data_IF_310886789038
#
_entry.id   IF_310886789038
#
_cell.length_a   1.000
_cell.length_b   1.000
_cell.length_c   1.000
_cell.angle_alpha   90.00
_cell.angle_beta   90.00
_cell.angle_gamma   90.00
#
_symmetry.space_group_name_H-M   'P 1'
#
loop_
_entity.id
_entity.type
_entity.pdbx_description
1 polymer ?
#
# COMPACT_ATOMS: atom_id res chain seq x y z
N UNK A 1 120.59 74.75 -102.97
CA UNK A 1 122.32 74.80 -102.90
C UNK A 1 122.72 73.66 -104.01
N UNK A 2 123.46 74.83 -104.97
CA UNK A 2 124.35 73.77 -105.86
C UNK A 2 126.17 73.37 -105.02
N UNK A 3 126.98 72.53 -105.14
CA UNK A 3 127.72 72.94 -106.09
C UNK A 3 128.08 71.29 -106.76
N UNK A 4 129.36 71.59 -108.27
CA UNK A 4 129.84 72.31 -108.36
C UNK A 4 130.77 71.15 -109.71
N UNK A 5 130.91 72.16 -110.82
CA UNK A 5 131.92 71.46 -112.23
C UNK A 5 133.21 70.45 -111.42
N UNK A 6 133.66 70.25 -111.93
CA UNK A 6 135.56 70.49 -112.50
C UNK A 6 135.57 69.58 -114.01
N UNK A 7 135.78 69.72 -115.00
CA UNK A 7 136.78 70.78 -115.25
C UNK A 7 138.11 69.99 -115.73
N UNK A 8 138.66 69.14 -117.19
CA UNK A 8 139.89 69.09 -118.09
C UNK A 8 140.82 68.08 -117.61
N UNK A 9 140.99 67.25 -118.43
CA UNK A 9 142.69 67.56 -118.69
C UNK A 9 142.39 66.98 -120.05
N UNK A 10 143.29 67.13 -121.08
CA UNK A 10 143.82 67.15 -122.37
C UNK A 10 144.63 66.21 -122.51
N UNK A 11 144.85 65.37 -123.46
CA UNK A 11 146.11 64.21 -124.38
C UNK A 11 145.77 62.84 -125.24
N UNK A 12 146.14 62.36 -126.01
CA UNK A 12 147.08 62.99 -127.24
C UNK A 12 146.16 62.81 -128.53
N UNK A 13 146.51 63.78 -129.63
CA UNK A 13 146.34 63.30 -131.10
C UNK A 13 146.86 61.96 -131.36
N UNK A 14 146.10 60.81 -130.99
CA UNK A 14 147.09 59.71 -132.28
C UNK A 14 146.76 60.05 -134.14
N UNK A 15 147.38 59.52 -134.81
CA UNK A 15 147.40 60.16 -135.99
C UNK A 15 146.62 59.26 -136.73
N UNK A 16 146.03 59.90 -137.67
CA UNK A 16 144.77 59.16 -138.50
C UNK A 16 145.39 57.66 -139.28
N UNK A 17 144.87 56.53 -138.66
CA UNK A 17 144.75 55.80 -139.48
C UNK A 17 143.90 55.49 -140.54
N UNK A 18 144.06 55.16 -142.14
CA UNK A 18 143.11 55.51 -142.98
C UNK A 18 142.40 54.52 -142.27
N UNK A 19 140.64 55.57 -142.65
CA UNK A 19 139.60 55.31 -142.53
C UNK A 19 139.39 54.20 -144.01
N UNK A 20 139.68 53.11 -143.61
CA UNK A 20 139.92 51.72 -144.94
C UNK A 20 138.10 51.88 -145.20
N UNK A 21 137.82 52.23 -145.97
CA UNK A 21 136.34 52.23 -146.65
C UNK A 21 136.65 50.70 -147.82
N UNK A 22 136.02 50.03 -147.64
CA UNK A 22 135.81 48.53 -148.21
C UNK A 22 137.20 48.10 -148.58
N UNK A 23 138.13 48.46 -147.95
CA UNK A 23 139.81 48.04 -148.19
C UNK A 23 140.64 49.16 -148.96
N UNK A 24 140.01 50.50 -149.61
CA UNK A 24 140.76 50.88 -150.43
C UNK A 24 140.86 52.30 -149.58
N UNK A 25 141.79 52.95 -149.82
CA UNK A 25 141.73 54.80 -149.75
C UNK A 25 140.84 55.63 -150.12
N UNK A 26 140.46 56.37 -149.48
CA UNK A 26 140.03 57.42 -150.54
C UNK A 26 140.47 58.00 -151.45
N UNK A 27 141.33 58.27 -152.18
CA UNK A 27 142.05 58.71 -153.77
C UNK A 27 142.11 57.02 -154.50
N UNK A 28 141.55 55.92 -153.73
CA UNK A 28 141.41 55.00 -154.93
C UNK A 28 140.36 54.26 -155.20
N UNK A 29 139.11 55.20 -154.29
CA UNK A 29 137.41 54.99 -154.39
C UNK A 29 137.62 56.26 -156.06
N UNK A 30 136.82 55.11 -156.82
CA UNK A 30 135.92 55.81 -157.39
C UNK A 30 135.09 56.61 -157.07
N UNK A 31 134.36 58.07 -157.58
CA UNK A 31 133.17 58.86 -156.77
C UNK A 31 131.96 58.02 -156.86
N UNK A 32 131.73 57.31 -157.64
CA UNK A 32 130.39 56.36 -157.56
C UNK A 32 130.56 55.63 -156.46
N UNK A 33 131.44 54.66 -155.96
CA UNK A 33 131.54 53.94 -154.90
C UNK A 33 131.96 54.67 -153.58
N UNK A 34 131.97 55.86 -153.53
CA UNK A 34 131.81 56.70 -152.15
C UNK A 34 130.31 57.32 -151.90
N UNK A 35 129.95 57.26 -153.19
CA UNK A 35 128.40 57.52 -153.27
C UNK A 35 127.08 56.52 -152.80
N UNK A 36 127.66 55.41 -153.01
CA UNK A 36 127.10 54.14 -152.85
C UNK A 36 127.10 53.79 -151.56
N UNK A 37 128.18 54.08 -151.06
CA UNK A 37 128.79 53.89 -149.51
C UNK A 37 128.10 54.76 -148.28
N UNK A 38 127.93 56.17 -148.87
CA UNK A 38 127.32 57.58 -148.39
C UNK A 38 125.79 56.90 -148.22
N UNK A 39 125.19 55.73 -149.25
CA UNK A 39 123.50 56.08 -149.41
C UNK A 39 123.76 54.44 -148.48
N UNK A 40 124.13 53.73 -147.96
CA UNK A 40 124.17 52.92 -147.44
C UNK A 40 124.34 52.98 -145.97
N UNK A 41 125.37 54.04 -145.26
CA UNK A 41 124.99 54.51 -144.39
C UNK A 41 123.90 55.43 -144.07
N UNK A 42 123.11 55.88 -144.69
CA UNK A 42 121.88 56.48 -144.51
C UNK A 42 120.53 55.51 -144.16
N UNK A 43 120.40 54.84 -144.61
CA UNK A 43 119.97 53.55 -145.01
C UNK A 43 119.69 52.58 -143.41
N UNK A 44 121.41 52.75 -143.21
CA UNK A 44 121.39 52.60 -142.08
C UNK A 44 121.27 53.07 -140.74
N UNK A 45 121.15 54.51 -140.90
CA UNK A 45 120.69 55.84 -140.09
C UNK A 45 119.12 55.70 -139.82
N UNK A 46 118.48 55.57 -140.99
CA UNK A 46 116.81 56.16 -141.19
C UNK A 46 116.65 54.27 -139.88
N UNK A 47 116.72 52.98 -140.56
CA UNK A 47 116.86 51.92 -140.27
C UNK A 47 116.58 51.73 -138.07
N UNK A 48 117.89 52.43 -138.07
CA UNK A 48 118.49 52.41 -136.92
C UNK A 48 117.20 53.72 -135.89
N UNK A 49 117.00 54.51 -136.68
CA UNK A 49 115.42 55.38 -135.76
C UNK A 49 114.42 54.65 -136.00
N UNK A 50 113.98 54.37 -136.89
CA UNK A 50 112.91 53.19 -137.11
C UNK A 50 112.81 52.27 -135.79
N UNK A 51 113.77 51.15 -135.64
CA UNK A 51 113.99 50.69 -134.82
C UNK A 51 114.07 51.54 -132.85
N UNK A 52 114.86 52.64 -133.02
CA UNK A 52 114.72 53.11 -131.79
C UNK A 52 113.03 54.36 -131.63
N UNK A 53 112.60 54.15 -132.49
CA UNK A 53 110.85 54.67 -132.83
C UNK A 53 110.32 53.44 -131.99
N UNK A 54 110.61 52.10 -132.41
CA UNK A 54 109.69 51.01 -132.60
C UNK A 54 109.44 50.52 -130.84
N UNK A 55 111.08 50.89 -130.42
CA UNK A 55 111.10 50.64 -128.95
C UNK A 55 110.81 51.39 -127.90
N UNK A 56 110.87 52.61 -128.58
CA UNK A 56 110.43 53.50 -127.60
C UNK A 56 108.53 53.50 -127.17
N UNK A 57 108.19 53.27 -128.84
CA UNK A 57 106.29 53.28 -128.51
C UNK A 57 106.27 51.68 -127.71
N UNK A 58 107.15 50.55 -127.52
CA UNK A 58 106.42 49.11 -127.14
C UNK A 58 107.11 49.89 -125.78
N UNK A 59 107.93 50.27 -124.95
CA UNK A 59 108.49 50.47 -123.70
C UNK A 59 107.21 51.59 -123.69
N UNK A 60 106.89 52.74 -124.18
CA UNK A 60 105.91 53.81 -123.13
C UNK A 60 104.70 52.59 -123.53
N UNK A 61 104.07 52.09 -124.07
CA UNK A 61 103.11 50.77 -124.01
C UNK A 61 103.17 50.30 -122.66
N UNK A 62 104.21 49.63 -122.65
CA UNK A 62 104.53 48.50 -121.59
C UNK A 62 104.34 49.17 -119.94
N UNK A 63 104.82 50.72 -120.08
CA UNK A 63 104.95 51.84 -119.06
C UNK A 63 102.89 51.90 -119.15
N UNK A 64 102.17 52.00 -119.67
CA UNK A 64 100.57 52.19 -119.39
C UNK A 64 100.48 51.03 -118.92
N UNK A 65 100.77 49.98 -119.46
CA UNK A 65 99.68 48.75 -118.95
C UNK A 65 100.24 48.45 -117.61
N UNK A 66 101.51 48.71 -117.61
CA UNK A 66 102.14 48.71 -115.92
C UNK A 66 101.43 50.14 -114.65
N UNK A 67 101.28 50.85 -115.49
CA UNK A 67 100.57 51.99 -114.64
C UNK A 67 99.06 52.18 -114.23
N UNK A 68 98.79 50.75 -115.43
CA UNK A 68 97.10 50.48 -115.60
C UNK A 68 96.99 49.87 -114.39
N UNK A 69 98.00 48.41 -114.40
CA UNK A 69 97.47 47.28 -113.42
C UNK A 69 98.09 47.97 -112.10
N UNK A 70 98.89 48.23 -111.93
CA UNK A 70 99.40 49.00 -110.47
C UNK A 70 97.97 49.89 -110.39
N UNK A 71 97.04 50.96 -110.86
CA UNK A 71 95.73 51.23 -110.59
C UNK A 71 95.19 50.27 -110.29
N UNK A 72 94.81 49.70 -111.00
CA UNK A 72 93.49 48.19 -110.98
C UNK A 72 94.15 47.39 -109.33
N UNK A 73 95.21 47.57 -109.29
CA UNK A 73 96.00 46.44 -107.71
C UNK A 73 95.67 47.29 -106.59
N UNK A 74 95.36 48.93 -106.97
CA UNK A 74 95.74 49.61 -105.18
C UNK A 74 94.12 50.15 -105.75
N UNK A 75 93.29 49.67 -106.68
CA UNK A 75 91.33 49.81 -106.34
C UNK A 75 91.11 48.75 -106.07
N UNK A 76 91.41 47.29 -106.57
CA UNK A 76 91.45 45.82 -105.31
C UNK A 76 91.50 46.03 -103.91
N UNK A 77 92.70 46.19 -103.70
CA UNK A 77 93.21 46.61 -102.38
C UNK A 77 92.47 47.38 -101.10
N UNK A 78 92.16 48.38 -101.94
CA UNK A 78 91.52 49.80 -101.34
C UNK A 78 89.73 48.74 -100.88
N UNK A 79 89.20 48.07 -102.17
CA UNK A 79 88.11 47.04 -102.06
C UNK A 79 88.13 46.05 -100.72
N UNK A 80 88.93 45.66 -100.80
CA UNK A 80 89.27 44.00 -100.08
C UNK A 80 89.44 45.15 -98.61
N UNK A 81 89.85 46.18 -98.21
CA UNK A 81 89.94 46.88 -96.91
C UNK A 81 88.96 47.33 -96.66
N UNK A 82 88.04 47.77 -97.30
CA UNK A 82 86.21 47.47 -96.77
C UNK A 82 85.59 46.59 -96.57
N UNK A 83 85.81 46.06 -97.52
CA UNK A 83 85.20 44.82 -96.67
C UNK A 83 85.66 43.58 -95.46
N UNK A 84 87.02 43.80 -95.63
CA UNK A 84 87.27 43.49 -94.10
C UNK A 84 87.38 44.22 -93.02
N UNK A 85 86.71 45.76 -93.68
CA UNK A 85 86.32 46.52 -92.16
C UNK A 85 84.70 46.15 -92.20
N UNK A 86 83.80 46.17 -92.83
CA UNK A 86 82.58 45.88 -93.28
C UNK A 86 82.35 44.42 -91.85
N UNK A 87 83.28 43.46 -92.51
CA UNK A 87 83.32 41.86 -91.95
C UNK A 87 83.64 41.72 -89.92
N UNK A 88 84.44 42.48 -89.78
CA UNK A 88 85.08 43.17 -88.93
C UNK A 88 83.57 43.70 -87.67
N UNK A 89 83.32 45.20 -88.37
CA UNK A 89 82.32 45.75 -88.09
C UNK A 89 80.77 44.75 -87.57
N UNK A 90 80.81 44.31 -88.86
CA UNK A 90 79.62 43.53 -88.47
C UNK A 90 79.94 41.98 -87.21
N UNK A 91 81.18 41.44 -87.02
CA UNK A 91 81.06 40.82 -86.26
C UNK A 91 81.12 41.26 -84.52
N UNK A 92 81.96 42.73 -84.16
CA UNK A 92 81.35 42.99 -83.37
C UNK A 92 79.91 43.65 -82.61
N UNK A 93 79.17 44.04 -83.97
CA UNK A 93 77.57 43.84 -83.30
C UNK A 93 77.41 42.28 -83.11
N UNK A 94 77.81 41.38 -84.28
CA UNK A 94 77.28 40.24 -83.12
C UNK A 94 77.35 39.85 -82.07
N UNK A 95 78.63 40.18 -81.82
CA UNK A 95 79.08 39.86 -80.49
C UNK A 95 78.33 40.80 -79.26
N UNK A 96 77.88 42.07 -79.92
CA UNK A 96 77.06 42.65 -78.96
C UNK A 96 75.71 42.16 -78.29
N UNK A 97 74.80 41.82 -80.05
CA UNK A 97 73.56 41.30 -80.00
C UNK A 97 73.49 40.06 -79.18
N UNK A 98 74.73 39.46 -79.10
CA UNK A 98 74.69 37.52 -78.27
C UNK A 98 74.65 38.08 -76.52
N UNK A 99 75.27 39.22 -76.28
CA UNK A 99 75.39 39.80 -74.76
C UNK A 99 73.92 40.42 -74.65
N UNK A 100 73.65 41.19 -75.52
CA UNK A 100 72.26 41.81 -75.16
C UNK A 100 71.17 40.45 -74.90
N UNK A 101 71.55 39.83 -75.70
CA UNK A 101 70.38 38.23 -76.24
C UNK A 101 70.37 37.43 -74.61
N UNK A 102 72.13 37.27 -73.82
CA UNK A 102 72.17 36.61 -72.89
C UNK A 102 71.62 37.17 -71.63
N UNK A 103 71.99 38.75 -71.31
CA UNK A 103 71.45 39.19 -70.52
C UNK A 103 69.94 38.90 -70.03
N UNK A 104 68.98 39.24 -71.63
CA UNK A 104 67.77 39.11 -71.27
C UNK A 104 67.17 37.41 -70.94
N UNK A 105 67.83 36.91 -71.42
CA UNK A 105 67.79 35.47 -70.62
C UNK A 105 67.70 35.33 -69.27
N UNK A 106 68.91 35.74 -68.63
CA UNK A 106 69.50 35.91 -67.71
C UNK A 106 68.13 36.69 -66.69
N UNK A 107 67.30 38.15 -66.88
CA UNK A 107 66.56 38.54 -66.71
C UNK A 107 65.01 37.77 -66.78
N UNK A 108 65.06 36.78 -67.33
CA UNK A 108 63.74 36.51 -67.52
C UNK A 108 63.80 34.91 -66.65
N UNK A 109 65.14 34.51 -66.59
CA UNK A 109 64.98 33.31 -65.44
C UNK A 109 64.97 33.77 -64.27
N UNK A 110 65.41 34.73 -63.99
CA UNK A 110 65.67 35.38 -62.76
C UNK A 110 63.53 36.10 -62.55
N UNK A 111 63.01 36.62 -63.43
CA UNK A 111 61.58 37.33 -63.41
C UNK A 111 61.10 35.55 -62.90
N UNK A 112 61.03 34.74 -63.91
CA UNK A 112 60.02 33.30 -63.91
C UNK A 112 60.70 32.52 -62.43
N UNK A 113 61.83 32.87 -62.01
CA UNK A 113 61.99 32.65 -60.52
C UNK A 113 61.33 32.98 -59.33
N UNK A 114 61.64 34.52 -59.42
CA UNK A 114 61.03 35.23 -58.62
C UNK A 114 59.37 35.06 -58.42
N UNK A 115 58.89 34.90 -59.86
CA UNK A 115 57.12 34.76 -59.95
C UNK A 115 57.08 33.26 -59.47
N UNK A 116 57.71 32.09 -59.41
CA UNK A 116 57.30 30.60 -58.67
C UNK A 116 57.85 31.12 -56.87
N UNK A 117 58.78 31.61 -56.87
CA UNK A 117 58.76 32.05 -55.36
C UNK A 117 57.77 32.70 -54.63
N UNK A 118 56.98 33.81 -55.42
CA UNK A 118 56.14 34.52 -54.74
C UNK A 118 54.59 33.61 -54.75
N UNK A 119 54.65 32.81 -55.78
CA UNK A 119 53.23 31.80 -55.99
C UNK A 119 53.57 30.72 -54.96
N UNK A 120 55.18 30.40 -54.55
CA UNK A 120 54.99 29.63 -53.42
C UNK A 120 54.59 30.17 -52.12
N UNK A 121 55.12 31.06 -51.82
CA UNK A 121 54.61 31.70 -50.48
C UNK A 121 53.51 31.65 -50.55
N UNK A 122 52.96 32.18 -51.49
CA UNK A 122 51.10 32.47 -51.09
C UNK A 122 50.62 31.30 -51.36
N UNK A 123 50.92 30.32 -51.77
CA UNK A 123 50.38 29.22 -51.37
C UNK A 123 50.49 28.13 -50.31
N UNK A 124 51.94 28.23 -49.70
CA UNK A 124 52.22 28.62 -48.09
C UNK A 124 51.17 29.14 -46.90
N UNK A 125 51.24 30.73 -47.33
CA UNK A 125 50.49 31.27 -46.24
C UNK A 125 48.76 30.80 -46.18
N UNK A 126 48.10 30.88 -47.53
CA UNK A 126 47.09 30.18 -48.06
C UNK A 126 46.93 28.50 -47.26
N UNK A 127 47.51 27.85 -47.15
CA UNK A 127 47.79 26.36 -46.47
C UNK A 127 47.81 26.45 -45.13
N UNK A 128 48.35 27.51 -44.75
CA UNK A 128 49.08 28.20 -43.26
C UNK A 128 47.10 28.46 -42.92
N UNK A 129 47.07 29.35 -43.13
CA UNK A 129 45.17 30.08 -43.13
C UNK A 129 44.29 28.77 -42.91
N UNK A 130 44.29 28.10 -44.18
CA UNK A 130 43.18 26.65 -43.85
C UNK A 130 43.30 25.63 -42.88
N UNK A 131 44.78 25.05 -42.44
CA UNK A 131 45.15 24.31 -41.60
C UNK A 131 44.66 25.20 -40.09
N UNK A 132 44.74 26.29 -39.96
CA UNK A 132 44.48 26.90 -38.65
C UNK A 132 42.97 27.06 -38.56
N UNK A 133 42.32 27.64 -39.44
CA UNK A 133 40.77 27.54 -39.75
C UNK A 133 40.68 25.94 -39.51
N UNK A 134 41.09 25.03 -40.10
CA UNK A 134 40.10 23.73 -39.65
C UNK A 134 40.02 23.36 -38.62
N UNK A 135 41.77 23.54 -37.17
CA UNK A 135 42.12 23.22 -36.16
C UNK A 135 41.01 23.73 -35.34
N UNK A 136 40.45 25.12 -35.62
CA UNK A 136 40.07 25.97 -34.90
C UNK A 136 38.17 25.22 -34.92
N UNK A 137 37.70 24.94 -36.38
CA UNK A 137 36.86 24.06 -36.32
C UNK A 137 36.50 22.81 -35.83
N UNK A 138 37.63 22.10 -35.77
CA UNK A 138 38.01 20.34 -35.08
C UNK A 138 37.91 21.18 -33.33
N UNK A 139 38.18 21.92 -32.62
CA UNK A 139 38.32 22.11 -31.70
C UNK A 139 36.64 22.63 -31.29
N UNK A 140 36.06 23.12 -31.85
CA UNK A 140 34.87 23.36 -31.92
C UNK A 140 33.74 22.36 -31.42
N UNK A 141 34.09 21.30 -32.63
CA UNK A 141 33.55 20.09 -32.76
C UNK A 141 33.64 19.39 -31.81
N UNK A 142 35.07 19.44 -30.74
CA UNK A 142 34.99 18.48 -29.57
C UNK A 142 34.56 18.98 -28.66
N UNK A 143 34.13 20.34 -28.51
CA UNK A 143 33.69 21.12 -27.38
C UNK A 143 32.23 20.84 -27.30
N UNK A 144 31.41 20.97 -28.43
CA UNK A 144 30.18 20.93 -28.90
C UNK A 144 29.66 18.97 -28.68
N UNK A 145 30.65 18.07 -29.31
CA UNK A 145 30.49 16.51 -28.63
C UNK A 145 30.13 16.18 -27.25
N UNK A 146 31.37 16.80 -26.47
CA UNK A 146 31.74 16.89 -25.21
C UNK A 146 30.21 17.45 -24.37
N UNK A 147 29.30 18.51 -24.89
CA UNK A 147 28.52 18.94 -24.12
C UNK A 147 27.38 18.48 -24.12
N UNK A 148 26.98 17.67 -25.38
CA UNK A 148 26.25 16.77 -25.88
C UNK A 148 26.53 15.75 -24.69
N UNK A 149 27.23 14.64 -24.80
CA UNK A 149 27.77 13.56 -24.16
C UNK A 149 27.43 13.90 -22.09
N UNK A 150 27.62 15.25 -22.03
CA UNK A 150 27.25 15.62 -20.46
C UNK A 150 25.58 15.44 -20.40
N UNK A 151 25.18 16.10 -21.24
CA UNK A 151 23.73 16.20 -21.06
C UNK A 151 23.15 15.39 -21.26
N UNK A 152 23.76 14.28 -22.45
CA UNK A 152 23.06 12.78 -22.50
C UNK A 152 23.18 12.32 -20.79
N UNK A 153 24.23 12.09 -20.41
CA UNK A 153 24.70 11.77 -18.98
C UNK A 153 23.61 12.59 -18.03
N UNK A 154 23.16 13.16 -18.06
CA UNK A 154 22.12 13.90 -16.97
C UNK A 154 20.80 13.79 -17.35
N UNK A 155 20.52 13.79 -18.74
CA UNK A 155 19.19 12.77 -19.05
C UNK A 155 19.25 11.63 -18.57
N UNK A 156 20.23 10.59 -19.03
CA UNK A 156 20.35 9.35 -18.01
C UNK A 156 19.93 9.17 -16.65
N UNK A 157 20.96 9.96 -15.92
CA UNK A 157 20.78 10.13 -14.70
C UNK A 157 19.30 11.03 -14.01
N UNK A 158 18.99 12.08 -14.49
CA UNK A 158 17.25 11.84 -14.04
C UNK A 158 16.50 11.14 -14.31
N UNK A 159 16.39 10.49 -15.80
CA UNK A 159 15.54 9.05 -15.85
C UNK A 159 15.45 8.42 -15.02
N UNK A 160 17.01 8.53 -14.58
CA UNK A 160 17.13 6.86 -13.49
C UNK A 160 16.63 7.37 -11.72
N UNK A 161 16.72 8.55 -11.87
CA UNK A 161 16.27 9.08 -10.35
C UNK A 161 14.44 9.16 -10.47
N UNK A 162 14.13 9.48 -11.56
CA UNK A 162 12.54 9.41 -11.59
C UNK A 162 11.88 8.10 -11.96
N UNK A 163 12.76 6.71 -12.46
CA UNK A 163 12.02 5.62 -12.48
C UNK A 163 12.69 4.96 -10.81
N UNK A 164 13.46 5.53 -10.33
CA UNK A 164 13.18 4.82 -8.84
C UNK A 164 12.48 5.36 -7.98
N UNK A 165 12.30 6.82 -7.96
CA UNK A 165 10.86 7.53 -7.64
C UNK A 165 9.48 6.87 -7.78
N UNK A 166 9.45 6.81 -8.97
CA UNK A 166 8.11 5.84 -9.24
C UNK A 166 7.85 4.47 -8.97
N UNK A 167 9.25 3.43 -8.26
CA UNK A 167 9.35 2.62 -8.42
C UNK A 167 8.68 2.40 -6.49
N UNK A 168 9.03 3.25 -5.73
CA UNK A 168 9.53 3.91 -4.23
C UNK A 168 7.88 3.82 -4.19
N UNK A 169 6.99 4.94 -5.04
CA UNK A 169 5.70 5.34 -5.27
C UNK A 169 4.44 4.30 -4.98
N UNK A 170 5.14 3.32 -5.90
CA UNK A 170 4.04 2.14 -6.26
C UNK A 170 4.14 1.16 -5.16
N UNK A 171 5.33 0.64 -4.60
CA UNK A 171 5.76 -0.12 -3.19
C UNK A 171 4.48 0.42 -2.00
N UNK A 172 4.85 1.55 -1.82
CA UNK A 172 4.48 2.20 -0.81
C UNK A 172 2.85 2.88 -0.69
N UNK A 173 2.45 2.52 -2.38
CA UNK A 173 0.75 2.73 -2.69
C UNK A 173 0.67 1.31 -2.31
N UNK A 174 1.31 0.20 -2.89
CA UNK A 174 0.94 -0.97 -2.90
C UNK A 174 0.76 -1.88 -1.16
N UNK A 175 1.75 -1.64 -0.48
CA UNK A 175 2.10 -1.85 0.70
C UNK A 175 0.83 -0.93 1.44
N UNK A 176 0.27 0.26 1.51
CA UNK A 176 -0.73 0.46 1.91
C UNK A 176 -2.63 -0.16 1.79
N UNK A 177 -2.70 -0.50 0.15
CA UNK A 177 -3.58 -1.78 0.26
C UNK A 177 -3.83 -2.85 0.29
N UNK A 178 -2.56 -3.12 0.68
CA UNK A 178 -2.00 -4.65 1.37
C UNK A 178 -2.86 -4.37 3.11
N UNK A 179 -2.24 -3.70 3.85
CA UNK A 179 -2.41 -3.25 4.88
C UNK A 179 -4.43 -3.27 4.75
N UNK A 180 -4.94 -2.05 4.18
CA UNK A 180 -6.19 -1.95 4.30
C UNK A 180 -6.81 -3.44 4.01
N UNK A 181 -6.57 -4.24 3.21
CA UNK A 181 -7.00 -5.22 2.71
C UNK A 181 -6.96 -6.49 3.78
N UNK A 182 -5.75 -6.45 4.73
CA UNK A 182 -5.95 -7.06 5.55
C UNK A 182 -6.46 -6.32 6.98
N UNK A 183 -6.71 -5.57 7.32
CA UNK A 183 -8.14 -4.82 8.20
C UNK A 183 -9.24 -5.03 7.96
N UNK A 184 -9.81 -4.91 6.38
CA UNK A 184 -11.02 -5.37 5.97
C UNK A 184 -11.14 -6.93 6.37
N UNK A 185 -9.79 -7.96 6.08
CA UNK A 185 -10.25 -9.11 6.51
C UNK A 185 -10.62 -9.80 7.84
N UNK A 186 -9.59 -8.91 8.27
CA UNK A 186 -9.76 -9.33 9.89
C UNK A 186 -10.72 -8.96 10.60
N UNK A 187 -11.81 -7.76 10.32
CA UNK A 187 -12.66 -6.69 10.87
C UNK A 187 -13.58 -7.97 10.32
N UNK A 188 -13.98 -8.21 9.58
CA UNK A 188 -15.03 -9.58 9.05
C UNK A 188 -14.64 -10.95 8.86
N UNK A 189 -13.56 -11.64 9.82
CA UNK A 189 -13.36 -12.57 10.10
C UNK A 189 -13.57 -12.46 11.68
N UNK A 190 -13.65 -11.64 12.52
CA UNK A 190 -14.17 -10.95 13.70
C UNK A 190 -15.28 -11.01 13.82
N UNK A 191 -16.40 -10.24 13.13
CA UNK A 191 -17.86 -10.73 12.75
C UNK A 191 -18.72 -12.19 12.80
N UNK A 192 -17.81 -12.61 11.92
CA UNK A 192 -17.72 -14.30 11.16
C UNK A 192 -17.86 -14.94 12.88
N UNK A 193 -16.85 -14.63 13.69
CA UNK A 193 -16.66 -15.74 14.94
C UNK A 193 -17.38 -14.80 15.93
N UNK A 194 -18.08 -13.40 15.96
CA UNK A 194 -18.99 -13.72 17.15
C UNK A 194 -20.11 -13.66 16.75
N UNK A 195 -20.66 -14.07 15.20
CA UNK A 195 -22.48 -14.45 14.98
C UNK A 195 -22.09 -15.65 15.42
N UNK A 196 -20.79 -16.83 14.88
CA UNK A 196 -21.08 -18.10 15.90
C UNK A 196 -20.90 -18.08 16.53
N UNK A 197 -20.48 -17.43 17.94
CA UNK A 197 -20.49 -17.43 19.21
C UNK A 197 -22.21 -17.00 19.73
N UNK A 198 -22.63 -16.22 18.80
CA UNK A 198 -24.17 -15.41 19.42
C UNK A 198 -25.10 -16.80 18.55
N UNK A 199 -24.54 -17.64 17.68
CA UNK A 199 -25.80 -18.72 17.50
C UNK A 199 -25.75 -20.02 18.46
N UNK A 200 -24.18 -19.99 18.85
CA UNK A 200 -24.06 -21.46 20.15
C UNK A 200 -24.65 -20.55 20.95
N UNK A 201 -24.57 -19.59 21.67
CA UNK A 201 -25.22 -18.91 22.67
C UNK A 201 -26.77 -18.97 22.98
N UNK A 202 -27.52 -18.80 21.47
CA UNK A 202 -28.73 -19.20 21.24
C UNK A 202 -29.01 -20.62 21.66
N UNK A 203 -28.24 -21.59 20.62
CA UNK A 203 -28.43 -22.36 21.02
C UNK A 203 -28.57 -23.31 22.47
N UNK A 204 -27.29 -22.88 23.43
CA UNK A 204 -27.38 -23.17 24.29
C UNK A 204 -28.40 -22.82 25.05
N UNK A 205 -28.95 -21.68 24.97
CA UNK A 205 -30.01 -20.68 25.60
C UNK A 205 -31.21 -21.84 25.22
N UNK A 206 -31.81 -21.90 24.39
CA UNK A 206 -32.91 -22.55 24.18
C UNK A 206 -33.06 -24.55 24.23
N UNK A 207 -31.59 -24.94 24.74
CA UNK A 207 -31.34 -26.43 25.11
C UNK A 207 -31.27 -26.10 26.66
N UNK A 208 -31.29 -25.10 27.34
CA UNK A 208 -31.37 -24.94 28.63
C UNK A 208 -32.70 -24.89 28.91
N UNK A 209 -33.16 -24.10 28.42
CA UNK A 209 -34.50 -23.57 28.37
C UNK A 209 -35.84 -25.18 28.23
N UNK A 210 -35.78 -25.83 27.29
CA UNK A 210 -36.16 -26.33 27.02
C UNK A 210 -35.46 -27.60 28.30
N UNK A 211 -34.68 -27.98 28.38
CA UNK A 211 -34.05 -28.64 29.88
C UNK A 211 -34.69 -28.27 31.12
N UNK A 212 -34.82 -26.76 31.64
CA UNK A 212 -35.35 -26.01 32.41
C UNK A 212 -36.77 -26.59 32.64
N UNK A 213 -37.69 -26.87 31.43
CA UNK A 213 -39.08 -27.27 31.07
C UNK A 213 -39.75 -28.44 31.81
N UNK A 214 -38.76 -29.36 31.21
CA UNK A 214 -39.16 -30.84 31.58
C UNK A 214 -38.47 -31.01 32.40
N UNK A 215 -37.52 -30.32 33.27
CA UNK A 215 -37.47 -30.75 34.64
C UNK A 215 -38.57 -29.91 35.82
N UNK A 216 -39.09 -28.93 35.35
CA UNK A 216 -40.41 -28.56 35.90
C UNK A 216 -41.10 -29.22 35.92
N UNK A 217 -41.48 -29.96 34.86
CA UNK A 217 -42.48 -30.45 34.32
C UNK A 217 -42.66 -32.40 34.80
N UNK A 218 -41.25 -32.83 35.45
CA UNK A 218 -41.07 -34.04 36.02
C UNK A 218 -41.34 -33.26 37.56
N UNK A 219 -40.64 -32.78 37.58
CA UNK A 219 -40.74 -31.98 39.18
C UNK A 219 -42.19 -31.97 39.92
N UNK A 220 -42.99 -31.15 38.90
CA UNK A 220 -44.59 -31.57 38.84
C UNK A 220 -45.69 -32.77 38.96
N UNK A 221 -45.00 -33.48 37.89
CA UNK A 221 -45.62 -34.82 37.97
C UNK A 221 -45.43 -35.79 38.93
N UNK A 222 -43.94 -35.84 39.71
CA UNK A 222 -43.48 -35.84 40.88
C UNK A 222 -44.25 -36.06 41.96
N UNK A 223 -44.49 -34.55 42.29
CA UNK A 223 -45.45 -34.30 43.38
C UNK A 223 -46.81 -34.71 42.99
N UNK A 224 -47.57 -34.64 42.49
CA UNK A 224 -48.66 -35.20 41.70
C UNK A 224 -48.85 -36.13 42.28
N UNK A 225 -47.97 -37.21 42.04
CA UNK A 225 -47.74 -38.22 42.18
C UNK A 225 -47.73 -38.54 43.75
N UNK A 226 -46.52 -38.17 44.46
CA UNK A 226 -46.56 -38.19 45.88
C UNK A 226 -47.94 -37.86 46.86
N UNK A 227 -48.52 -36.87 46.31
CA UNK A 227 -49.95 -35.91 46.85
C UNK A 227 -50.72 -37.19 46.47
N UNK A 228 -51.15 -37.52 45.28
CA UNK A 228 -52.05 -38.90 45.25
C UNK A 228 -51.50 -39.99 45.98
N UNK A 229 -50.32 -40.10 46.07
CA UNK A 229 -49.96 -41.37 47.21
C UNK A 229 -50.39 -41.45 48.75
N UNK A 230 -50.43 -40.11 48.82
CA UNK A 230 -50.55 -39.54 50.35
C UNK A 230 -52.18 -39.61 50.87
N UNK A 231 -52.52 -39.41 49.97
CA UNK A 231 -53.90 -39.31 49.92
C UNK A 231 -54.85 -40.73 49.90
N UNK A 232 -54.20 -42.21 48.93
CA UNK A 232 -54.60 -43.20 49.39
C UNK A 232 -54.15 -43.59 50.70
N UNK A 233 -52.55 -43.62 50.89
CA UNK A 233 -52.58 -43.67 52.18
C UNK A 233 -52.94 -43.29 53.40
N UNK A 234 -53.57 -42.24 53.22
CA UNK A 234 -54.63 -41.41 54.42
C UNK A 234 -56.06 -42.26 54.38
N UNK A 235 -56.55 -42.76 53.24
CA UNK A 235 -57.50 -43.25 53.01
C UNK A 235 -57.44 -45.04 53.34
N UNK A 236 -56.09 -45.70 52.92
CA UNK A 236 -55.82 -46.78 53.45
C UNK A 236 -55.92 -46.89 55.15
N UNK A 237 -55.27 -46.03 55.77
CA UNK A 237 -55.56 -45.68 56.88
C UNK A 237 -56.94 -45.55 58.16
N UNK A 238 -57.70 -44.27 57.21
CA UNK A 238 -59.38 -44.68 57.73
C UNK A 238 -60.06 -45.92 57.64
N UNK A 239 -59.61 -46.71 56.47
CA UNK A 239 -60.09 -47.96 56.21
C UNK A 239 -59.55 -48.83 57.34
N UNK A 240 -58.40 -48.70 57.28
CA UNK A 240 -57.97 -50.02 58.71
C UNK A 240 -58.63 -49.30 60.15
N UNK A 241 -58.94 -48.50 60.02
CA UNK A 241 -59.57 -47.90 61.69
C UNK A 241 -60.86 -48.03 61.67
N UNK A 242 -61.68 -48.06 60.41
CA UNK A 242 -62.59 -48.41 60.59
C UNK A 242 -62.75 -49.57 60.45
N UNK A 243 -62.07 -50.49 60.04
CA UNK A 243 -61.81 -52.36 60.20
C UNK A 243 -62.15 -52.29 61.41
N UNK A 244 -61.06 -51.52 62.12
CA UNK A 244 -61.00 -52.39 63.78
C UNK A 244 -61.96 -52.01 64.73
N UNK A 245 -62.96 -50.96 64.05
CA UNK A 245 -63.88 -50.28 65.10
C UNK A 245 -65.05 -51.40 64.32
N UNK A 246 -65.19 -51.71 63.26
CA UNK A 246 -65.84 -52.63 62.60
C UNK A 246 -65.90 -54.23 63.38
N UNK A 247 -64.71 -54.41 64.00
CA UNK A 247 -64.13 -55.84 64.98
C UNK A 247 -64.48 -55.74 66.09
N UNK A 248 -64.51 -54.24 66.78
CA UNK A 248 -64.75 -53.99 67.97
C UNK A 248 -66.45 -53.82 68.45
N UNK A 249 -67.03 -52.98 67.72
CA UNK A 249 -68.40 -53.89 67.20
C UNK A 249 -69.10 -54.87 67.31
N UNK A 250 -68.40 -55.44 66.33
CA UNK A 250 -68.81 -56.64 66.12
C UNK A 250 -68.49 -57.59 67.38
N UNK A 251 -67.21 -57.12 68.05
CA UNK A 251 -67.22 -58.21 69.47
C UNK A 251 -68.81 -57.85 70.69
N UNK A 252 -68.66 -56.53 70.50
CA UNK A 252 -69.66 -55.82 71.71
C UNK A 252 -70.97 -56.56 71.61
N UNK A 253 -71.50 -56.58 69.95
CA UNK A 253 -73.02 -57.68 69.29
C UNK A 253 -72.65 -59.01 69.95
N UNK A 254 -71.38 -59.42 69.59
CA UNK A 254 -71.06 -61.00 70.26
C UNK A 254 -71.27 -61.11 71.64
N UNK A 255 -71.09 -59.89 72.70
CA UNK A 255 -71.49 -60.05 73.67
C UNK A 255 -72.76 -59.93 74.45
N UNK A 256 -72.92 -58.99 73.83
CA UNK A 256 -74.39 -58.97 74.13
C UNK A 256 -75.42 -59.46 73.64
N UNK A 257 -75.32 -60.90 72.30
CA UNK A 257 -75.78 -61.79 72.10
C UNK A 257 -75.50 -62.49 73.58
N UNK A 258 -74.67 -62.59 73.67
CA UNK A 258 -74.19 -64.12 74.44
C UNK A 258 -75.02 -63.71 75.93
N UNK A 259 -74.82 -62.52 76.01
CA UNK A 259 -75.85 -61.51 77.82
C UNK A 259 -77.42 -61.36 77.34
N UNK A 260 -77.24 -61.62 76.00
CA UNK A 260 -79.18 -61.58 75.66
C UNK A 260 -79.42 -63.55 75.75
N UNK A 261 -78.69 -64.36 75.18
CA UNK A 261 -78.95 -65.87 76.04
C UNK A 261 -79.20 -66.12 76.78
N UNK A 262 -78.14 -65.21 77.51
CA UNK A 262 -78.09 -65.86 79.23
C UNK A 262 -79.58 -64.79 79.96
N UNK A 263 -79.90 -63.76 80.01
CA UNK A 263 -80.85 -63.10 80.63
C UNK A 263 -82.38 -63.99 80.06
N UNK A 264 -81.99 -64.59 78.43
CA UNK A 264 -83.58 -65.33 78.12
C UNK A 264 -83.71 -66.41 79.13
N UNK A 265 -82.48 -67.62 78.91
CA UNK A 265 -82.08 -68.83 80.12
C UNK A 265 -83.12 -68.16 81.54
N UNK A 266 -82.26 -67.07 82.31
CA UNK A 266 -83.00 -66.50 83.51
C UNK A 266 -84.66 -66.36 83.24
N UNK A 267 -85.20 -65.61 82.13
CA UNK A 267 -85.99 -65.05 81.85
C UNK A 267 -87.51 -66.58 82.14
N UNK A 268 -86.34 -67.27 81.56
CA UNK A 268 -87.25 -68.86 81.41
C UNK A 268 -87.18 -69.31 82.68
N UNK A 269 -86.21 -69.13 83.46
CA UNK A 269 -86.08 -70.15 85.50
C UNK A 269 -87.38 -69.08 86.14
N UNK A 270 -87.10 -67.62 85.83
CA UNK A 270 -87.94 -67.19 86.25
C UNK A 270 -89.34 -66.78 85.79
N UNK A 271 -90.05 -67.48 84.93
CA UNK A 271 -91.34 -67.87 84.16
C UNK A 271 -91.58 -69.02 84.55
N UNK A 272 -90.83 -70.06 84.91
CA UNK A 272 -91.07 -71.57 85.84
C UNK A 272 -91.40 -70.72 86.74
N UNK A 273 -90.64 -70.05 87.88
CA UNK A 273 -90.99 -70.06 89.34
C UNK A 273 -92.17 -68.92 89.34
N UNK A 274 -92.20 -68.23 88.21
CA UNK A 274 -93.60 -67.38 88.46
C UNK A 274 -94.92 -68.19 87.96
N UNK A 275 -94.83 -69.77 87.36
CA UNK A 275 -95.57 -70.75 87.17
C UNK A 275 -95.83 -71.24 87.98
N UNK A 276 -94.72 -71.82 89.14
CA UNK A 276 -94.82 -72.67 90.39
C UNK A 276 -95.45 -71.67 91.46
N UNK A 277 -95.25 -70.59 91.32
CA UNK A 277 -96.23 -69.67 92.08
C UNK A 277 -97.15 -69.01 91.84
N UNK A 278 -97.76 -69.05 90.71
CA UNK A 278 -98.68 -68.82 90.27
C UNK A 278 -99.75 -70.00 90.45
N UNK A 279 -99.24 -71.18 90.73
CA UNK A 279 -99.94 -72.26 91.07
C UNK A 279 -100.14 -72.67 92.56
N UNK A 280 -99.36 -71.81 93.29
CA UNK A 280 -99.07 -71.91 94.83
C UNK A 280 -100.40 -70.75 95.14
N UNK A 281 -100.50 -69.97 94.50
CA UNK A 281 -101.09 -68.97 94.46
C UNK A 281 -102.94 -69.49 93.87
N UNK A 282 -103.26 -70.23 92.90
CA UNK A 282 -104.49 -70.86 92.68
C UNK A 282 -104.32 -71.72 93.65
N UNK A 283 -103.46 -72.82 94.27
CA UNK A 283 -103.88 -73.70 95.64
C UNK A 283 -104.26 -72.85 96.46
N UNK A 284 -103.85 -71.14 97.09
CA UNK A 284 -104.39 -70.57 97.92
C UNK A 284 -105.29 -69.61 97.29
N UNK A 285 -105.93 -69.63 96.39
CA UNK A 285 -107.32 -68.91 95.83
C UNK A 285 -108.28 -70.26 96.26
N UNK A 286 -107.59 -71.23 96.18
CA UNK A 286 -108.79 -72.87 95.73
C UNK A 286 -109.32 -72.31 97.50
N UNK A 287 -108.35 -72.50 98.56
CA UNK A 287 -108.00 -72.11 99.71
C UNK A 287 -109.05 -71.32 99.96
N UNK A 288 -108.64 -69.74 99.68
CA UNK A 288 -109.24 -69.11 99.63
C UNK A 288 -110.77 -68.84 99.31
N UNK A 289 -111.15 -69.56 98.61
CA UNK A 289 -112.75 -69.34 98.04
C UNK A 289 -113.26 -69.89 99.26
N UNK A 290 -112.67 -71.34 99.72
CA UNK A 290 -112.85 -71.60 100.68
C UNK A 290 -113.15 -71.30 102.21
N UNK A 291 -112.68 -70.52 102.35
CA UNK A 291 -112.36 -69.15 103.30
C UNK A 291 -113.16 -68.27 103.17
N UNK A 292 -113.33 -67.77 102.26
CA UNK A 292 -114.24 -66.17 101.72
C UNK A 292 -115.79 -66.87 101.82
N UNK A 293 -116.16 -67.67 101.82
CA UNK A 293 -117.32 -68.39 102.08
C UNK A 293 -117.34 -67.74 103.53
N UNK A 294 -116.52 -67.85 104.42
CA UNK A 294 -116.26 -67.75 105.17
C UNK A 294 -115.97 -65.87 106.50
N UNK A 295 -116.01 -65.40 105.84
CA UNK A 295 -115.63 -63.98 106.57
C UNK A 295 -115.84 -62.57 105.58
N UNK A 296 -117.08 -62.25 105.93
CA UNK A 296 -117.20 -60.56 104.93
C UNK A 296 -116.39 -59.89 106.36
N UNK A 297 -115.80 -58.95 105.53
CA UNK A 297 -115.62 -57.71 106.77
C UNK A 297 -114.15 -57.21 106.74
N UNK A 298 -113.72 -56.03 106.23
CA UNK A 298 -112.79 -55.07 106.44
C UNK A 298 -111.54 -54.48 105.99
N UNK A 299 -111.11 -53.58 105.40
CA UNK A 299 -110.14 -52.42 105.34
C UNK A 299 -108.75 -53.30 104.68
N UNK A 300 -107.62 -52.24 103.56
CA UNK A 300 -107.49 -50.99 103.58
C UNK A 300 -105.79 -51.04 103.03
N UNK A 301 -105.45 -50.04 102.31
CA UNK A 301 -104.39 -49.25 102.23
C UNK A 301 -102.81 -50.26 101.68
N UNK A 302 -101.57 -49.92 101.10
CA UNK A 302 -101.22 -48.60 100.42
C UNK A 302 -99.71 -49.24 99.99
N UNK A 303 -99.04 -48.24 98.56
CA UNK A 303 -97.94 -48.00 98.64
C UNK A 303 -96.42 -48.49 98.67
N UNK A 304 -95.49 -48.76 98.09
CA UNK A 304 -94.62 -47.72 97.90
C UNK A 304 -94.03 -48.06 96.09
N UNK A 305 -93.95 -46.79 95.47
CA UNK A 305 -93.05 -46.83 94.14
C UNK A 305 -92.86 -45.10 94.13
N UNK A 306 -92.75 -44.51 95.24
CA UNK A 306 -92.49 -42.94 94.79
C UNK A 306 -90.59 -42.13 94.69
N UNK A 307 -90.32 -43.46 95.51
CA UNK A 307 -88.35 -42.79 95.88
C UNK A 307 -87.76 -42.92 94.64
N UNK A 308 -87.85 -43.93 93.70
CA UNK A 308 -86.51 -44.59 93.28
C UNK A 308 -86.37 -43.51 91.47
N UNK A 309 -87.70 -42.73 91.00
CA UNK A 309 -87.54 -41.67 90.31
C UNK A 309 -86.78 -40.32 90.40
N UNK A 310 -87.05 -39.84 91.56
CA UNK A 310 -86.94 -38.60 91.96
C UNK A 310 -85.34 -38.46 91.94
N UNK A 311 -84.65 -39.28 92.10
CA UNK A 311 -82.63 -39.08 92.62
C UNK A 311 -82.38 -38.81 90.76
N UNK A 312 -82.86 -39.85 89.90
CA UNK A 312 -82.44 -39.80 88.60
C UNK A 312 -82.67 -38.72 87.51
N UNK A 313 -83.79 -37.96 87.81
CA UNK A 313 -84.44 -37.24 86.98
C UNK A 313 -83.50 -35.54 87.88
N UNK A 314 -82.81 -35.84 89.16
CA UNK A 314 -82.25 -34.79 89.66
C UNK A 314 -80.26 -34.83 88.56
N UNK A 315 -80.28 -35.97 88.75
CA UNK A 315 -78.58 -36.06 88.51
C UNK A 315 -79.12 -35.80 87.14
N UNK A 316 -79.81 -35.87 86.19
CA UNK A 316 -79.25 -35.78 84.32
C UNK A 316 -80.10 -34.26 84.41
N UNK A 317 -80.76 -34.20 84.96
CA UNK A 317 -81.33 -32.72 85.37
C UNK A 317 -79.64 -31.89 85.48
N UNK A 318 -78.73 -31.71 86.11
CA UNK A 318 -77.46 -31.23 86.26
C UNK A 318 -76.44 -31.33 85.51
N UNK A 319 -76.42 -32.81 84.88
CA UNK A 319 -75.64 -32.71 83.59
C UNK A 319 -75.68 -31.92 82.21
N UNK A 320 -76.85 -31.75 82.09
CA UNK A 320 -77.49 -30.86 81.34
C UNK A 320 -77.18 -29.34 81.08
N UNK A 321 -77.45 -29.06 82.43
CA UNK A 321 -76.88 -27.34 82.62
C UNK A 321 -75.38 -27.81 82.36
N UNK A 322 -74.82 -28.22 83.26
CA UNK A 322 -73.01 -28.19 82.50
C UNK A 322 -72.90 -28.20 81.28
N UNK A 323 -73.35 -29.43 80.67
CA UNK A 323 -73.22 -29.67 79.08
C UNK A 323 -73.68 -28.56 78.13
N UNK A 324 -74.50 -28.01 78.67
CA UNK A 324 -75.46 -26.45 78.03
C UNK A 324 -74.48 -25.37 77.87
N UNK A 325 -73.59 -25.29 79.20
CA UNK A 325 -72.91 -23.98 79.87
C UNK A 325 -71.66 -24.39 78.87
N UNK A 326 -70.75 -25.56 79.01
CA UNK A 326 -70.12 -26.15 78.09
C UNK A 326 -69.96 -25.32 76.35
N UNK A 327 -70.97 -25.73 75.95
CA UNK A 327 -71.58 -25.51 74.63
C UNK A 327 -72.13 -24.04 74.52
N UNK A 328 -72.31 -23.71 75.01
CA UNK A 328 -72.03 -22.26 75.19
C UNK A 328 -71.06 -21.22 75.26
N UNK A 329 -70.05 -21.73 75.99
CA UNK A 329 -68.84 -21.48 76.21
C UNK A 329 -68.10 -21.62 74.53
N UNK A 330 -68.16 -22.62 74.69
CA UNK A 330 -67.11 -22.96 73.02
C UNK A 330 -68.31 -22.52 71.88
N UNK A 331 -69.17 -21.84 72.12
CA UNK A 331 -69.72 -21.07 70.71
C UNK A 331 -69.05 -20.07 70.78
N UNK A 332 -69.18 -19.12 71.75
CA UNK A 332 -68.00 -17.86 72.35
C UNK A 332 -66.40 -17.84 71.41
N UNK A 333 -66.26 -19.16 72.11
CA UNK A 333 -64.77 -18.87 71.30
C UNK A 333 -64.70 -19.17 69.93
N UNK A 334 -65.35 -20.15 69.14
CA UNK A 334 -65.36 -20.07 67.92
C UNK A 334 -66.26 -18.76 66.91
N UNK A 335 -66.80 -18.03 67.74
CA UNK A 335 -67.27 -16.67 67.24
C UNK A 335 -66.22 -15.91 67.31
N UNK A 336 -65.38 -15.84 68.27
CA UNK A 336 -64.06 -14.98 68.71
C UNK A 336 -63.09 -14.91 68.24
N UNK A 337 -62.68 -16.25 67.39
CA UNK A 337 -61.64 -16.62 67.07
C UNK A 337 -61.74 -16.52 65.06
N UNK A 338 -63.38 -16.79 64.95
CA UNK A 338 -64.23 -16.30 63.81
C UNK A 338 -63.67 -14.80 63.76
N UNK A 339 -64.19 -13.72 64.24
CA UNK A 339 -63.93 -12.27 64.23
C UNK A 339 -62.66 -11.74 64.01
N UNK A 340 -61.83 -12.70 64.97
CA UNK A 340 -60.00 -12.66 65.22
C UNK A 340 -59.35 -12.60 63.79
N UNK A 341 -59.79 -13.80 62.85
CA UNK A 341 -59.59 -14.28 61.97
C UNK A 341 -60.01 -13.39 60.71
N UNK A 342 -61.02 -13.27 60.70
CA UNK A 342 -61.60 -12.14 58.96
C UNK A 342 -60.72 -10.46 59.81
N UNK A 343 -60.88 -10.45 60.70
CA UNK A 343 -60.02 -9.13 61.12
C UNK A 343 -58.20 -8.74 60.90
N UNK A 344 -57.87 -10.31 61.27
CA UNK A 344 -56.27 -10.65 60.33
C UNK A 344 -55.94 -10.60 59.00
N UNK A 345 -57.33 -11.22 58.53
CA UNK A 345 -57.04 -11.38 56.67
C UNK A 345 -57.18 -9.74 55.93
N UNK A 346 -58.48 -9.32 56.46
CA UNK A 346 -58.81 -7.85 56.34
C UNK A 346 -57.33 -6.85 56.42
N UNK A 347 -57.19 -6.74 57.54
CA UNK A 347 -55.69 -5.92 57.99
C UNK A 347 -54.32 -6.30 56.85
N UNK A 348 -54.09 -7.48 56.41
CA UNK A 348 -53.61 -8.31 55.58
C UNK A 348 -53.52 -7.33 54.35
N UNK A 349 -54.68 -8.00 53.84
CA UNK A 349 -55.46 -7.13 52.83
C UNK A 349 -55.41 -5.69 52.52
N UNK A 350 -56.07 -5.18 53.08
CA UNK A 350 -55.59 -3.95 53.61
C UNK A 350 -54.15 -3.41 53.36
N UNK A 351 -53.35 -4.00 54.05
CA UNK A 351 -51.77 -3.58 53.88
C UNK A 351 -51.17 -3.64 52.96
N UNK A 352 -51.31 -5.14 51.99
CA UNK A 352 -51.15 -5.19 50.65
C UNK A 352 -51.89 -4.18 49.27
N UNK A 353 -52.82 -3.77 49.63
CA UNK A 353 -53.62 -3.09 49.18
C UNK A 353 -53.24 -1.88 48.98
N UNK A 354 -52.70 -1.12 50.30
CA UNK A 354 -51.80 -0.20 50.61
C UNK A 354 -50.17 0.13 49.44
N UNK A 355 -50.08 -1.57 49.75
CA UNK A 355 -48.40 -1.36 49.38
C UNK A 355 -48.69 -1.32 47.74
N UNK A 356 -49.66 -1.52 46.81
CA UNK A 356 -50.16 -2.12 45.67
C UNK A 356 -50.24 -0.65 44.95
N UNK A 357 -51.08 -0.34 45.72
CA UNK A 357 -51.53 1.24 45.51
C UNK A 357 -50.08 2.67 45.28
N UNK A 358 -49.62 2.38 46.44
CA UNK A 358 -47.80 2.94 46.01
C UNK A 358 -47.11 2.52 45.04
N UNK A 359 -46.94 1.65 45.00
CA UNK A 359 -46.39 0.64 43.50
C UNK A 359 -46.87 1.56 42.56
N UNK A 360 -48.46 1.38 42.05
CA UNK A 360 -49.59 2.17 40.77
C UNK A 360 -48.75 3.16 40.54
N UNK A 361 -48.92 3.97 41.67
CA UNK A 361 -48.76 5.27 41.62
C UNK A 361 -47.40 6.08 41.39
N UNK A 362 -46.17 5.06 41.75
CA UNK A 362 -44.81 5.44 41.25
C UNK A 362 -44.91 4.57 39.88
N UNK A 363 -45.46 3.74 39.55
CA UNK A 363 -45.35 3.16 37.71
C UNK A 363 -46.18 4.53 37.45
N UNK A 364 -47.01 4.81 37.30
CA UNK A 364 -47.88 5.62 36.55
C UNK A 364 -47.03 7.28 36.54
N UNK A 365 -46.53 7.46 37.28
CA UNK A 365 -45.14 9.20 38.01
C UNK A 365 -44.10 8.66 36.81
N UNK A 366 -43.36 7.52 36.87
CA UNK A 366 -42.32 7.02 35.83
C UNK A 366 -42.86 7.12 34.24
N UNK A 367 -44.00 6.51 33.95
CA UNK A 367 -44.53 6.64 32.76
C UNK A 367 -45.02 8.01 31.92
N UNK A 368 -45.54 8.66 32.98
CA UNK A 368 -45.83 10.42 32.73
C UNK A 368 -44.50 10.97 32.44
N UNK A 369 -43.81 10.94 33.20
CA UNK A 369 -42.30 11.04 33.13
C UNK A 369 -41.44 10.84 31.89
N UNK A 370 -42.07 9.81 31.29
CA UNK A 370 -41.27 8.68 29.89
C UNK A 370 -41.81 9.08 28.58
N UNK A 371 -42.96 9.82 28.94
CA UNK A 371 -43.99 9.86 27.56
C UNK A 371 -43.43 11.84 27.60
N UNK A 372 -43.42 11.97 28.60
CA UNK A 372 -43.06 13.77 28.62
C UNK A 372 -41.15 13.85 27.89
N UNK A 373 -40.43 12.58 28.30
CA UNK A 373 -38.95 13.13 27.94
C UNK A 373 -39.04 12.66 26.47
N UNK A 374 -39.73 11.49 26.37
CA UNK A 374 -40.13 10.89 24.51
C UNK A 374 -40.41 11.60 23.96
N UNK A 375 -41.49 12.75 24.20
CA UNK A 375 -42.13 13.84 23.42
C UNK A 375 -41.33 15.02 23.22
N UNK A 376 -40.53 15.33 24.15
CA UNK A 376 -39.82 16.42 24.15
C UNK A 376 -38.20 16.13 23.26
N UNK A 377 -37.54 14.89 23.38
CA UNK A 377 -36.79 14.61 22.35
C UNK A 377 -37.47 13.97 20.80
N UNK A 378 -38.26 14.04 20.55
CA UNK A 378 -39.35 13.71 19.60
C UNK A 378 -39.06 15.00 18.78
N UNK A 379 -39.55 16.14 19.38
CA UNK A 379 -39.84 17.52 19.86
C UNK A 379 -38.05 18.23 18.87
N UNK A 380 -37.54 17.63 19.46
CA UNK A 380 -35.89 18.67 19.73
C UNK A 380 -35.09 17.45 18.02
N UNK A 381 -35.41 16.15 18.14
CA UNK A 381 -35.24 15.75 16.85
C UNK A 381 -35.90 15.97 15.46
N UNK A 382 -37.33 16.56 15.58
CA UNK A 382 -37.96 17.48 14.27
C UNK A 382 -37.61 18.46 14.00
N UNK A 383 -37.00 19.35 14.76
CA UNK A 383 -36.13 20.76 14.98
C UNK A 383 -34.94 20.80 14.42
N UNK A 384 -34.17 19.98 14.92
CA UNK A 384 -32.81 19.66 14.38
C UNK A 384 -32.20 19.61 13.01
N UNK A 385 -33.37 19.13 12.24
CA UNK A 385 -32.93 18.45 10.99
C UNK A 385 -31.67 17.88 10.92
N UNK A 386 -31.16 17.26 11.57
CA UNK A 386 -29.59 16.16 11.49
C UNK A 386 -29.86 14.96 10.42
N UNK A 387 -29.17 14.14 9.95
CA UNK A 387 -28.85 13.35 9.43
C UNK A 387 -29.32 12.42 10.11
N UNK A 388 -30.21 11.82 10.28
CA UNK A 388 -30.66 10.21 10.10
C UNK A 388 -30.15 9.32 10.78
N UNK A 389 -28.96 9.11 9.46
CA UNK A 389 -27.87 7.73 9.34
C UNK A 389 -27.19 8.19 10.65
N UNK A 390 -26.35 9.11 10.45
CA UNK A 390 -25.41 9.53 11.56
C UNK A 390 -25.70 9.87 12.83
N UNK A 391 -27.25 9.98 13.29
CA UNK A 391 -27.83 10.13 14.61
C UNK A 391 -27.97 8.46 14.96
N UNK A 392 -28.78 7.75 14.28
CA UNK A 392 -28.97 5.96 14.43
C UNK A 392 -27.85 5.63 15.22
N UNK A 393 -26.83 5.61 14.21
CA UNK A 393 -25.19 5.37 14.80
C UNK A 393 -25.01 5.86 16.07
N UNK A 394 -24.87 6.87 16.54
CA UNK A 394 -24.71 7.62 17.78
C UNK A 394 -25.34 6.68 18.96
N UNK A 395 -26.96 6.82 17.96
CA UNK A 395 -28.00 6.43 19.25
C UNK A 395 -27.53 4.92 19.81
N UNK A 396 -27.64 4.04 19.03
CA UNK A 396 -26.77 2.27 18.63
C UNK A 396 -25.73 2.15 19.88
N UNK A 397 -24.25 3.74 19.47
CA UNK A 397 -23.04 3.27 20.45
C UNK A 397 -23.22 3.59 21.77
N UNK A 398 -24.38 4.73 22.24
CA UNK A 398 -24.59 5.22 23.31
C UNK A 398 -25.63 4.24 24.04
N UNK A 399 -26.38 3.65 24.05
CA UNK A 399 -27.47 2.15 24.07
C UNK A 399 -26.29 1.31 24.42
N UNK A 400 -25.67 1.18 23.21
CA UNK A 400 -24.77 -0.32 23.76
C UNK A 400 -23.69 0.08 24.94
N UNK A 401 -23.02 1.60 24.69
CA UNK A 401 -22.59 1.47 26.40
C UNK A 401 -23.29 1.67 27.33
N UNK A 402 -24.27 2.06 27.89
CA UNK A 402 -25.53 1.78 28.79
C UNK A 402 -26.13 0.71 29.40
N UNK A 403 -26.14 -0.01 28.12
CA UNK A 403 -26.27 -1.58 28.58
C UNK A 403 -25.09 -2.29 28.93
N UNK A 404 -24.33 -2.07 28.41
CA UNK A 404 -22.75 -2.45 28.98
C UNK A 404 -22.88 -2.15 30.26
N UNK A 405 -22.64 -0.48 30.80
CA UNK A 405 -22.58 -0.09 32.16
C UNK A 405 -24.01 -0.95 33.15
N UNK A 406 -25.05 -0.90 32.17
CA UNK A 406 -25.84 -1.39 33.24
C UNK A 406 -25.79 -3.02 33.61
N UNK A 407 -25.26 -3.87 32.78
CA UNK A 407 -25.08 -5.19 32.68
C UNK A 407 -23.63 -5.47 33.70
N UNK A 408 -22.38 -4.67 33.90
CA UNK A 408 -21.25 -4.42 34.92
C UNK A 408 -21.99 -4.05 36.22
N UNK A 409 -22.88 -3.22 36.29
CA UNK A 409 -23.89 -3.11 38.08
C UNK A 409 -24.22 -4.17 38.33
N UNK A 410 -25.39 -5.11 37.59
CA UNK A 410 -25.71 -5.79 38.22
C UNK A 410 -24.72 -7.34 38.48
N UNK A 411 -23.99 -7.11 37.33
CA UNK A 411 -22.96 -8.44 37.89
C UNK A 411 -22.17 -7.84 39.30
N UNK A 412 -21.91 -6.61 39.45
CA UNK A 412 -21.06 -5.67 40.78
C UNK A 412 -22.30 -6.16 41.84
N UNK A 413 -23.22 -5.70 41.67
CA UNK A 413 -24.47 -6.10 42.50
C UNK A 413 -24.75 -7.60 43.24
N UNK A 414 -24.50 -8.62 42.37
CA UNK A 414 -24.48 -9.77 42.69
C UNK A 414 -23.23 -10.52 42.90
N UNK A 415 -21.84 -9.73 42.56
CA UNK A 415 -20.87 -10.39 43.61
C UNK A 415 -21.23 -9.67 44.90
N UNK A 416 -21.40 -8.75 45.10
CA UNK A 416 -21.83 -8.07 46.46
C UNK A 416 -22.74 -8.96 47.22
N UNK A 417 -23.61 -9.09 46.62
CA UNK A 417 -24.59 -10.31 47.22
C UNK A 417 -23.73 -11.83 47.85
N UNK A 418 -23.18 -12.21 46.64
CA UNK A 418 -22.71 -13.57 47.00
C UNK A 418 -21.75 -13.72 48.42
N UNK A 419 -20.90 -12.34 48.30
CA UNK A 419 -19.49 -11.73 49.94
C UNK A 419 -20.50 -11.71 50.73
N UNK A 420 -21.82 -10.90 51.13
CA UNK A 420 -22.58 -10.36 51.63
C UNK A 420 -22.94 -11.78 52.39
N UNK A 421 -23.41 -12.82 51.75
CA UNK A 421 -24.24 -13.88 51.82
C UNK A 421 -22.88 -14.84 52.52
N UNK A 422 -21.49 -15.02 51.39
CA UNK A 422 -20.46 -15.50 52.13
C UNK A 422 -20.08 -15.54 53.52
N UNK A 423 -19.81 -14.13 53.96
CA UNK A 423 -19.64 -13.38 54.88
C UNK A 423 -20.89 -13.63 55.88
N UNK A 424 -22.18 -13.80 56.14
CA UNK A 424 -22.64 -14.53 56.81
C UNK A 424 -22.75 -15.61 57.35
N UNK A 425 -22.43 -16.38 56.39
CA UNK A 425 -22.08 -18.07 56.64
C UNK A 425 -20.67 -18.11 57.20
N UNK A 426 -20.31 -17.14 56.79
CA UNK A 426 -18.86 -17.53 57.62
C UNK A 426 -18.98 -16.95 59.08
N UNK A 427 -19.19 -16.04 59.40
CA UNK A 427 -19.73 -15.64 60.93
C UNK A 427 -20.40 -16.19 61.66
N UNK A 428 -21.79 -16.90 60.92
CA UNK A 428 -22.53 -18.10 61.45
C UNK A 428 -21.36 -19.32 61.77
N UNK A 429 -20.77 -19.82 61.10
CA UNK A 429 -19.72 -20.98 61.11
C UNK A 429 -18.66 -20.24 62.63
N UNK A 430 -17.98 -19.64 62.68
CA UNK A 430 -16.90 -18.73 63.37
C UNK A 430 -17.86 -18.63 64.94
N UNK A 431 -19.84 -18.15 65.05
CA UNK A 431 -19.61 -18.18 66.15
C UNK A 431 -20.06 -19.65 66.60
N UNK A 432 -20.40 -20.56 66.02
CA UNK A 432 -20.57 -21.69 66.11
C UNK A 432 -19.60 -22.53 66.75
N UNK A 433 -18.42 -22.20 66.21
CA UNK A 433 -17.19 -23.23 66.73
C UNK A 433 -16.82 -22.19 68.08
N UNK A 434 -16.39 -20.49 67.89
CA UNK A 434 -16.68 -20.14 69.61
C UNK A 434 -17.57 -20.65 70.23
N UNK A 435 -18.52 -20.85 70.27
CA UNK A 435 -19.92 -21.70 71.31
C UNK A 435 -19.20 -23.05 71.41
N UNK A 436 -18.54 -23.79 71.04
CA UNK A 436 -17.95 -25.17 71.11
C UNK A 436 -16.48 -24.95 71.76
N UNK A 437 -15.80 -23.96 71.93
CA UNK A 437 -15.06 -23.84 72.28
C UNK A 437 -14.88 -23.13 73.99
N UNK A 438 -15.88 -22.61 74.29
CA UNK A 438 -16.39 -21.62 75.37
C UNK A 438 -15.62 -20.37 75.52
N UNK A 439 -16.00 -19.50 73.83
CA UNK A 439 -15.50 -18.61 73.59
C UNK A 439 -16.56 -18.14 74.08
N UNK A 440 -16.60 -16.59 74.75
CA UNK A 440 -18.21 -15.73 74.28
C UNK A 440 -17.71 -14.87 73.66
N UNK A 441 -19.15 -14.51 72.79
CA UNK A 441 -19.34 -14.49 71.24
C UNK A 441 -19.61 -13.21 71.29
N UNK A 442 -19.63 -11.89 72.33
CA UNK A 442 -20.08 -10.37 72.26
C UNK A 442 -18.81 -9.92 71.02
N UNK A 443 -17.66 -10.29 71.00
CA UNK A 443 -16.52 -9.51 69.91
C UNK A 443 -16.53 -9.43 68.87
N UNK A 444 -17.04 -10.59 68.14
CA UNK A 444 -17.10 -11.01 66.44
C UNK A 444 -18.27 -9.87 66.01
N UNK A 445 -19.21 -9.43 66.88
CA UNK A 445 -20.39 -8.75 65.89
C UNK A 445 -20.13 -7.07 65.55
N UNK A 446 -19.49 -6.68 66.30
CA UNK A 446 -18.89 -5.32 66.32
C UNK A 446 -18.57 -4.82 65.09
N UNK A 447 -18.46 -5.27 63.77
CA UNK A 447 -17.95 -4.87 62.94
C UNK A 447 -18.90 -4.82 61.68
N UNK A 448 -20.39 -5.03 61.75
CA UNK A 448 -21.19 -5.34 60.65
C UNK A 448 -22.41 -4.46 60.61
N UNK A 449 -22.32 -2.74 60.57
CA UNK A 449 -22.73 -1.56 59.93
C UNK A 449 -22.48 -1.16 58.87
#
# INVERSE_FOLDING_TARGET
MPPKKKSADKKPANPRTPTLINGLTKDEMSKEQLEEHIMRLREELDREREERNYFQLERDKIHSFWEITVRKQKEVDSELQKVEKDVEENEARHQLDVKVYKQKIKHLQHEHLNDIAELNADSLASNELMEKEQEHLEEELRKTITRVDIQEINFKHTKKELELKHGEELTTRSDHLEKQLAEITASFEMKVQALKQDLDNIWKSEISDSENHWNSHIAALKQDHDETYRSAEEFVIIMKTDTDTLTELKGEINEAKKKQKSMKLEVVTVLKENKHLAELISKIKEENDEIAKKLRHSSGNKDVIGNIKRKKLKDLKAEHEVLEQKFSELQLERDELRKAFTEIVEKAQHNGDIENMAVEKKLQALTESLEETEAQLSAVLSASNMDQTALSRVIKKTEAHIDSKNTAIKTLQHKINQISMVRKHLLLHTEVKAKALGVPVEELLCNSQ
#
